data_IF_455294360843
#
_entry.id   IF_455294360843
#
_cell.length_a   1.000
_cell.length_b   1.000
_cell.length_c   1.000
_cell.angle_alpha   90.00
_cell.angle_beta   90.00
_cell.angle_gamma   90.00
#
_symmetry.space_group_name_H-M   'P 1'
#
loop_
_entity.id
_entity.type
_entity.pdbx_description
1 polymer ?
#
# COMPACT_ATOMS: atom_id res chain seq x y z
N UNK A 1 1.35 14.97 9.03
CA UNK A 1 0.47 15.16 7.28
C UNK A 1 -0.63 14.26 7.57
N UNK A 2 -1.67 14.74 6.67
CA UNK A 2 -2.96 13.92 6.61
C UNK A 2 -2.70 12.19 6.80
N UNK A 3 -1.79 11.88 5.95
CA UNK A 3 -1.35 11.00 5.45
C UNK A 3 -0.88 9.75 6.84
N UNK A 4 -0.27 10.55 7.67
CA UNK A 4 0.50 9.96 8.60
C UNK A 4 -0.53 9.45 9.73
N UNK A 5 -1.76 10.17 9.87
CA UNK A 5 -3.26 9.89 10.88
C UNK A 5 -4.03 9.00 10.10
N UNK A 6 -3.56 8.67 9.07
CA UNK A 6 -4.70 7.50 8.02
C UNK A 6 -4.49 6.19 8.17
N UNK A 7 -5.73 5.74 7.71
CA UNK A 7 -6.01 4.16 7.25
C UNK A 7 -6.02 4.16 6.29
N UNK A 8 -5.49 3.15 5.33
CA UNK A 8 -5.29 3.07 4.20
C UNK A 8 -6.67 2.13 3.90
N UNK A 9 -7.48 1.86 2.95
CA UNK A 9 -7.97 0.76 1.89
C UNK A 9 -7.34 0.44 0.58
N UNK A 10 -6.97 -0.82 0.30
CA UNK A 10 -6.25 -0.57 -1.08
C UNK A 10 -7.23 -1.50 -1.89
N UNK A 11 -7.01 -0.79 -2.61
CA UNK A 11 -8.52 -1.35 -4.00
C UNK A 11 -7.39 -1.54 -4.93
N UNK A 12 -7.74 -3.37 -6.10
CA UNK A 12 -6.93 -3.22 -7.24
C UNK A 12 -8.64 -3.43 -8.15
N UNK A 13 -8.95 -2.13 -8.77
CA UNK A 13 -10.09 -1.83 -9.72
C UNK A 13 -10.62 -2.88 -10.38
N UNK A 14 -9.78 -3.17 -11.25
CA UNK A 14 -9.93 -4.33 -12.26
C UNK A 14 -10.29 -5.67 -11.34
N UNK A 15 -9.97 -6.49 -10.32
CA UNK A 15 -10.46 -7.23 -9.87
C UNK A 15 -11.62 -7.08 -8.89
N UNK A 16 -11.84 -5.77 -8.33
CA UNK A 16 -12.69 -5.68 -7.37
C UNK A 16 -13.66 -5.74 -8.18
N UNK A 17 -14.01 -5.14 -9.48
CA UNK A 17 -14.85 -4.52 -9.96
C UNK A 17 -15.58 -5.52 -11.11
N UNK A 18 -15.01 -6.93 -10.86
CA UNK A 18 -15.27 -8.10 -11.72
C UNK A 18 -14.96 -7.78 -13.14
N UNK A 19 -13.91 -7.14 -14.07
CA UNK A 19 -13.38 -6.49 -15.19
C UNK A 19 -12.45 -8.28 -16.07
N UNK A 20 -13.07 -8.28 -17.12
CA UNK A 20 -11.96 -9.51 -17.65
C UNK A 20 -10.40 -8.93 -17.55
N UNK A 21 -9.87 -10.55 -17.93
CA UNK A 21 -8.66 -9.98 -17.60
C UNK A 21 -7.77 -9.41 -18.64
N UNK A 22 -8.68 -9.71 -20.24
CA UNK A 22 -7.95 -8.99 -21.04
C UNK A 22 -9.28 -7.66 -21.62
N UNK A 23 -8.51 -6.76 -22.15
CA UNK A 23 -8.91 -5.44 -22.57
C UNK A 23 -9.55 -5.97 -24.51
N UNK A 24 -10.46 -5.94 -24.16
CA UNK A 24 -11.44 -6.36 -25.85
C UNK A 24 -11.60 -4.81 -26.57
N UNK A 25 -11.10 -3.78 -26.13
CA UNK A 25 -11.71 -2.11 -26.74
C UNK A 25 -13.11 -2.20 -27.24
N UNK A 26 -13.82 -2.99 -26.54
CA UNK A 26 -15.12 -2.80 -27.08
C UNK A 26 -15.63 -1.24 -26.01
N UNK A 27 -17.02 -1.46 -26.19
CA UNK A 27 -18.05 -0.33 -25.49
C UNK A 27 -17.06 0.03 -23.79
N UNK A 28 -17.55 0.94 -23.07
CA UNK A 28 -17.24 0.96 -21.63
C UNK A 28 -18.09 0.78 -20.87
N UNK A 29 -17.74 -0.06 -20.43
CA UNK A 29 -18.60 -0.93 -18.55
C UNK A 29 -18.54 0.27 -17.04
N UNK A 30 -19.51 0.67 -17.31
CA UNK A 30 -19.66 1.44 -16.29
C UNK A 30 -19.64 0.66 -14.75
N UNK A 31 -18.65 -0.11 -14.50
CA UNK A 31 -18.57 -0.99 -13.28
C UNK A 31 -18.14 0.20 -11.97
N UNK A 32 -17.58 1.09 -11.64
CA UNK A 32 -17.00 1.54 -10.86
C UNK A 32 -18.10 2.30 -9.67
N UNK A 33 -19.52 2.04 -10.14
CA UNK A 33 -20.93 1.81 -9.09
C UNK A 33 -20.57 0.46 -8.00
N UNK A 34 -19.67 -0.23 -8.00
CA UNK A 34 -19.36 -1.11 -7.70
C UNK A 34 -18.80 -0.50 -6.35
N UNK A 35 -17.50 -0.23 -6.74
CA UNK A 35 -17.12 0.21 -5.59
C UNK A 35 -17.45 1.86 -4.71
N UNK A 36 -18.55 2.52 -5.59
CA UNK A 36 -19.09 3.57 -4.98
C UNK A 36 -20.08 3.03 -3.60
N UNK A 37 -20.60 1.74 -4.40
CA UNK A 37 -22.12 0.93 -3.25
C UNK A 37 -21.05 0.82 -1.72
N UNK A 38 -19.69 0.50 -2.06
CA UNK A 38 -19.04 0.06 -1.26
C UNK A 38 -18.28 1.07 0.02
N UNK A 39 -18.31 2.27 -0.61
CA UNK A 39 -18.12 3.97 0.42
C UNK A 39 -18.48 3.70 1.51
N UNK A 40 -20.08 3.50 1.96
CA UNK A 40 -20.60 3.25 2.95
C UNK A 40 -20.08 2.45 4.53
N UNK A 41 -19.77 1.11 3.83
CA UNK A 41 -18.78 -0.43 4.39
C UNK A 41 -17.28 0.53 4.46
N UNK A 42 -16.89 1.23 3.65
CA UNK A 42 -14.80 1.26 3.92
C UNK A 42 -15.39 2.65 5.29
N UNK A 43 -16.17 3.81 5.10
CA UNK A 43 -16.19 4.87 6.09
C UNK A 43 -16.86 3.86 7.45
N UNK A 44 -17.48 2.50 7.33
CA UNK A 44 -18.07 2.19 8.66
C UNK A 44 -16.88 1.67 9.28
N UNK A 45 -15.84 0.96 8.56
CA UNK A 45 -14.93 0.13 8.79
C UNK A 45 -13.96 1.37 9.62
N UNK A 46 -13.91 2.72 8.83
CA UNK A 46 -13.39 3.69 9.60
C UNK A 46 -11.44 3.96 9.15
N UNK A 47 -11.97 3.35 8.03
CA UNK A 47 -10.41 3.62 6.68
C UNK A 47 -11.08 5.59 6.48
N UNK A 48 -10.35 5.78 6.37
CA UNK A 48 -9.20 7.86 5.70
C UNK A 48 -9.30 7.97 4.18
N UNK A 49 -8.75 6.80 3.98
CA UNK A 49 -8.41 6.94 2.21
C UNK A 49 -8.13 5.07 2.02
N UNK A 50 -8.44 6.07 0.84
CA UNK A 50 -8.34 4.50 -0.51
C UNK A 50 -6.93 5.17 -1.22
N UNK A 51 -6.31 3.53 -1.52
CA UNK A 51 -5.23 3.31 -2.47
C UNK A 51 -6.17 2.58 -3.40
N UNK A 52 -5.84 3.59 -4.87
CA UNK A 52 -6.47 2.43 -5.88
C UNK A 52 -4.92 2.24 -6.80
N UNK A 53 -5.06 0.80 -7.26
CA UNK A 53 -3.90 0.28 -7.80
C UNK A 53 -4.26 0.93 -9.03
N UNK A 54 -3.50 0.21 -10.74
CA UNK A 54 -3.53 1.18 -11.99
C UNK A 54 -5.38 0.97 -12.17
N UNK A 55 -6.08 1.72 -12.52
CA UNK A 55 -7.03 2.39 -13.28
C UNK A 55 -7.50 2.29 -14.68
N UNK A 56 -5.96 3.55 -15.17
CA UNK A 56 -6.05 3.49 -16.35
C UNK A 56 -6.04 2.80 -17.81
N UNK A 57 -6.56 3.08 -19.00
CA UNK A 57 -6.71 2.39 -19.74
C UNK A 57 -5.47 1.18 -20.16
N UNK A 58 -5.68 0.18 -20.50
CA UNK A 58 -4.54 -0.62 -19.99
C UNK A 58 -4.94 -2.16 -21.10
N UNK A 59 -3.88 -2.84 -21.41
CA UNK A 59 -3.98 -4.37 -22.23
C UNK A 59 -4.82 -5.10 -21.59
N UNK A 60 -4.11 -5.42 -20.22
CA UNK A 60 -4.39 -6.52 -18.97
C UNK A 60 -4.63 -6.26 -17.68
N UNK A 61 -3.38 -6.09 -17.09
CA UNK A 61 -3.60 -6.02 -15.91
C UNK A 61 -3.44 -4.85 -15.15
N UNK A 62 -3.42 -3.75 -15.92
CA UNK A 62 -3.36 -1.99 -15.58
C UNK A 62 -2.28 -1.62 -15.41
N UNK A 63 -1.08 -2.73 -14.81
CA UNK A 63 0.49 -1.71 -14.98
C UNK A 63 1.01 -1.99 -16.60
N UNK A 64 0.24 -2.93 -17.44
CA UNK A 64 0.59 -2.53 -19.07
C UNK A 64 -0.18 -1.27 -19.57
N UNK A 65 -0.38 -0.17 -18.82
CA UNK A 65 -1.14 0.74 -19.39
C UNK A 65 -0.80 1.44 -20.98
N UNK A 66 -1.95 2.04 -21.61
CA UNK A 66 -1.24 2.24 -23.04
C UNK A 66 -1.98 4.00 -23.47
N UNK A 67 -2.94 4.53 -22.26
CA UNK A 67 -3.60 5.89 -22.11
C UNK A 67 -3.63 6.45 -20.53
N UNK A 68 -2.85 7.38 -20.35
CA UNK A 68 -2.96 7.77 -18.95
C UNK A 68 -3.87 8.91 -18.93
N UNK A 69 -4.43 9.01 -19.88
CA UNK A 69 -5.48 10.38 -19.50
C UNK A 69 -7.18 9.66 -19.70
N UNK A 70 -7.33 8.44 -20.23
CA UNK A 70 -8.61 7.62 -19.81
C UNK A 70 -8.84 6.70 -18.98
N UNK A 71 -9.41 6.48 -17.92
CA UNK A 71 -9.30 5.13 -17.33
C UNK A 71 -10.44 3.90 -18.37
N UNK A 72 -9.60 2.72 -17.63
CA UNK A 72 -9.98 2.00 -17.99
C UNK A 72 -11.49 1.65 -18.62
N UNK A 73 -11.58 1.36 -19.93
CA UNK A 73 -13.46 1.18 -19.82
C UNK A 73 -13.99 0.03 -19.98
N UNK A 74 -13.09 -0.99 -19.32
CA UNK A 74 -13.46 -2.28 -18.48
C UNK A 74 -13.96 -1.89 -16.86
N UNK A 75 -14.12 -0.69 -16.48
CA UNK A 75 -14.25 -0.30 -15.27
C UNK A 75 -15.29 0.93 -15.73
N UNK A 76 -15.22 1.82 -16.19
CA UNK A 76 -16.07 3.25 -16.89
C UNK A 76 -15.33 4.16 -17.72
N UNK A 77 -15.56 5.42 -17.65
CA UNK A 77 -14.79 6.31 -18.12
C UNK A 77 -14.78 7.65 -17.09
N UNK A 78 -13.99 8.70 -17.58
CA UNK A 78 -12.85 9.98 -16.71
C UNK A 78 -14.77 10.31 -15.78
N UNK A 79 -16.08 10.99 -16.19
CA UNK A 79 -16.41 10.80 -15.57
C UNK A 79 -17.35 9.76 -14.54
N UNK A 80 -17.57 8.76 -14.71
CA UNK A 80 -17.45 7.42 -13.62
C UNK A 80 -16.76 8.15 -12.36
N UNK A 81 -15.48 7.88 -12.85
CA UNK A 81 -14.09 8.32 -11.64
C UNK A 81 -14.25 9.06 -10.78
N UNK A 82 -14.31 10.84 -11.80
CA UNK A 82 -14.63 11.52 -11.36
C UNK A 82 -15.63 12.19 -10.04
N UNK A 83 -17.05 11.25 -10.10
CA UNK A 83 -17.78 11.00 -9.55
C UNK A 83 -17.86 10.18 -8.47
N UNK A 84 -16.98 9.11 -8.95
CA UNK A 84 -16.46 8.26 -7.50
C UNK A 84 -15.37 9.21 -6.59
N UNK A 85 -14.29 9.85 -6.86
CA UNK A 85 -13.66 10.56 -6.17
C UNK A 85 -14.50 11.51 -5.15
N UNK A 86 -15.28 12.13 -5.85
CA UNK A 86 -16.16 13.42 -5.46
C UNK A 86 -17.23 12.35 -3.99
N UNK A 87 -17.86 11.58 -4.14
CA UNK A 87 -18.08 10.48 -3.06
C UNK A 87 -17.59 9.87 -2.12
N UNK A 88 -16.27 9.62 -2.45
CA UNK A 88 -14.88 9.21 -1.37
C UNK A 88 -15.06 10.42 -0.68
N UNK A 89 -14.72 11.66 -1.11
CA UNK A 89 -14.78 13.70 -0.40
C UNK A 89 -15.66 13.59 0.58
N UNK A 90 -16.68 13.28 0.03
CA UNK A 90 -18.18 13.71 0.63
C UNK A 90 -17.60 12.35 2.07
N UNK A 91 -17.73 11.73 2.04
CA UNK A 91 -17.22 10.88 3.07
C UNK A 91 -16.10 10.66 3.58
N UNK A 92 -15.37 11.85 3.63
CA UNK A 92 -14.18 12.53 4.23
C UNK A 92 -13.61 11.39 4.00
N UNK A 93 -13.34 10.78 2.53
CA UNK A 93 -12.27 9.57 2.83
C UNK A 93 -11.15 9.74 1.43
N UNK A 94 -9.82 10.41 1.77
CA UNK A 94 -8.48 10.44 0.22
C UNK A 94 -8.71 9.69 -0.18
N UNK A 95 -8.50 10.01 -1.52
CA UNK A 95 -8.12 9.06 -2.71
C UNK A 95 -6.36 9.26 -3.18
N UNK A 96 -5.86 8.27 -3.41
CA UNK A 96 -4.44 8.31 -4.15
C UNK A 96 -4.58 6.92 -5.11
N UNK A 97 -3.80 7.39 -6.00
CA UNK A 97 -3.73 6.65 -7.30
C UNK A 97 -2.45 5.75 -7.40
N UNK A 98 -2.12 4.86 -8.29
CA UNK A 98 -1.09 4.39 -8.97
C UNK A 98 -0.73 4.77 -9.89
N UNK A 99 0.82 5.18 -9.99
CA UNK A 99 1.59 5.99 -10.87
C UNK A 99 2.62 4.99 -11.65
N UNK A 100 2.34 4.38 -12.99
CA UNK A 100 2.95 3.41 -13.54
C UNK A 100 4.26 4.43 -14.39
N UNK A 101 5.17 5.04 -14.18
CA UNK A 101 5.33 5.46 -15.19
C UNK A 101 7.18 5.22 -15.35
N UNK A 102 7.07 4.07 -15.08
CA UNK A 102 8.11 2.96 -15.22
C UNK A 102 8.12 2.48 -16.68
N UNK A 103 7.32 1.87 -17.08
CA UNK A 103 6.62 1.26 -18.56
C UNK A 103 5.27 1.76 -18.83
N UNK A 104 4.98 1.21 -19.97
CA UNK A 104 3.87 1.10 -20.84
C UNK A 104 3.75 -0.10 -21.23
N UNK A 105 2.56 -0.71 -21.71
CA UNK A 105 1.73 -1.41 -22.07
C UNK A 105 2.36 -1.34 -24.03
N UNK A 106 2.40 -2.51 -24.47
CA UNK A 106 3.25 -2.52 -26.50
C UNK A 106 2.08 -1.53 -27.24
N UNK A 107 0.88 -1.19 -26.54
CA UNK A 107 -0.38 -0.62 -27.72
C UNK A 107 -0.21 1.17 -26.94
N UNK A 108 0.49 1.31 -26.17
CA UNK A 108 0.91 2.61 -26.19
C UNK A 108 1.10 3.57 -27.20
N UNK A 109 0.49 4.87 -27.52
CA UNK A 109 0.45 5.39 -29.34
C UNK A 109 1.41 5.74 -29.23
N UNK A 110 3.05 5.86 -28.34
CA UNK A 110 4.11 6.35 -28.58
C UNK A 110 4.91 5.16 -29.48
N UNK A 111 4.62 3.91 -28.64
CA UNK A 111 5.39 2.65 -29.31
C UNK A 111 4.70 1.87 -30.12
N UNK A 112 3.66 2.21 -30.64
CA UNK A 112 2.82 1.69 -31.74
C UNK A 112 3.22 2.42 -33.13
N UNK A 113 3.39 3.99 -32.69
CA UNK A 113 4.07 4.53 -33.86
C UNK A 113 5.53 3.93 -34.03
N UNK A 114 6.46 3.62 -33.05
CA UNK A 114 7.89 3.04 -33.38
C UNK A 114 7.50 1.57 -34.20
N UNK A 115 7.01 1.01 -33.41
CA UNK A 115 6.62 0.11 -34.20
C UNK A 115 6.73 -0.05 -35.88
N UNK A 116 5.35 1.17 -36.10
CA UNK A 116 5.20 0.66 -37.78
C UNK A 116 6.13 1.83 -38.54
N UNK A 117 7.02 2.74 -37.87
CA UNK A 117 7.68 3.92 -38.42
C UNK A 117 9.06 3.87 -38.30
N UNK A 118 9.53 2.95 -37.00
CA UNK A 118 11.15 2.21 -36.70
C UNK A 118 11.99 3.63 -36.63
N UNK A 119 13.12 3.78 -37.45
CA UNK A 119 14.01 4.81 -37.40
C UNK A 119 13.75 6.06 -37.57
N UNK A 120 12.39 5.85 -38.15
CA UNK A 120 11.63 6.82 -39.22
C UNK A 120 10.70 7.57 -37.74
N UNK A 121 10.20 7.17 -36.92
CA UNK A 121 9.65 7.98 -35.82
C UNK A 121 9.80 8.99 -35.13
N UNK A 122 9.57 10.24 -34.88
CA UNK A 122 9.70 11.03 -33.77
C UNK A 122 9.75 10.40 -32.28
N UNK A 123 9.02 9.55 -32.01
CA UNK A 123 9.12 8.96 -30.70
C UNK A 123 9.94 7.78 -30.16
N UNK A 124 11.04 7.13 -31.07
CA UNK A 124 12.02 6.74 -30.81
C UNK A 124 12.70 6.77 -29.95
N UNK A 125 13.34 8.13 -29.29
CA UNK A 125 13.78 8.53 -28.16
C UNK A 125 12.91 8.61 -26.86
N UNK A 126 11.57 7.94 -27.20
CA UNK A 126 10.75 7.81 -25.61
C UNK A 126 10.98 6.52 -25.38
N UNK A 127 11.71 5.64 -25.05
CA UNK A 127 12.11 4.49 -25.37
C UNK A 127 13.74 4.11 -25.58
N UNK A 128 14.49 2.89 -24.71
CA UNK A 128 15.85 2.36 -25.14
C UNK A 128 15.90 1.63 -26.03
N UNK A 129 15.80 2.01 -27.23
CA UNK A 129 15.78 0.94 -28.55
C UNK A 129 17.21 0.62 -29.54
N UNK A 130 17.20 -0.80 -29.77
CA UNK A 130 17.87 -1.15 -30.27
C UNK A 130 18.07 -1.23 -32.24
N UNK A 131 17.74 -0.77 -33.23
CA UNK A 131 17.26 -1.23 -34.23
C UNK A 131 17.99 -2.58 -35.09
N UNK A 132 19.13 -2.89 -34.42
CA UNK A 132 19.83 -3.75 -35.05
C UNK A 132 19.99 -5.02 -34.24
N UNK A 133 18.80 -5.16 -32.94
CA UNK A 133 18.29 -6.38 -32.51
C UNK A 133 17.29 -6.80 -32.22
N UNK A 134 16.25 -7.69 -31.82
CA UNK A 134 15.30 -8.10 -31.61
C UNK A 134 14.69 -8.68 -30.49
N UNK A 135 13.27 -9.04 -30.23
CA UNK A 135 12.69 -9.76 -28.94
C UNK A 135 11.78 -10.86 -29.13
N UNK A 136 11.26 -11.47 -28.20
CA UNK A 136 10.70 -12.27 -28.66
C UNK A 136 9.21 -12.26 -29.45
N UNK A 137 9.00 -10.59 -29.54
CA UNK A 137 7.94 -10.66 -30.19
C UNK A 137 8.21 -9.79 -31.59
N UNK A 138 9.31 -9.99 -32.15
CA UNK A 138 9.74 -9.91 -33.81
C UNK A 138 9.13 -8.81 -34.27
N UNK A 139 9.21 -7.74 -33.81
CA UNK A 139 9.07 -6.54 -33.97
C UNK A 139 10.39 -5.91 -35.21
N UNK A 140 11.76 -6.79 -34.83
CA UNK A 140 12.47 -6.67 -36.01
C UNK A 140 13.28 -5.08 -35.13
N UNK A 141 13.43 -4.97 -34.27
CA UNK A 141 13.99 -4.45 -33.35
C UNK A 141 13.89 -4.90 -31.54
N UNK A 142 14.93 -4.44 -30.61
CA UNK A 142 14.97 -4.68 -29.78
C UNK A 142 14.68 -3.53 -28.76
N UNK A 143 13.83 -3.43 -27.67
CA UNK A 143 13.99 -2.66 -27.04
C UNK A 143 14.11 -2.92 -25.44
N UNK A 144 14.00 -2.13 -24.55
CA UNK A 144 14.26 -2.32 -23.06
C UNK A 144 13.09 -2.75 -22.47
N UNK A 145 12.53 -3.68 -21.65
CA UNK A 145 11.73 -4.24 -20.82
C UNK A 145 11.48 -3.69 -19.58
N UNK A 146 10.41 -4.05 -18.46
CA UNK A 146 10.60 -3.89 -17.30
C UNK A 146 11.18 -5.55 -16.99
N UNK A 147 12.58 -5.14 -16.31
CA UNK A 147 13.10 -6.80 -15.51
C UNK A 147 12.99 -7.63 -16.61
N UNK A 148 13.09 -7.74 -17.93
CA UNK A 148 12.57 -8.80 -19.08
C UNK A 148 11.74 -8.89 -19.20
N UNK A 149 10.30 -8.16 -18.59
CA UNK A 149 9.07 -8.57 -19.69
C UNK A 149 8.64 -7.38 -20.20
N UNK A 150 8.98 -7.82 -21.75
CA UNK A 150 8.87 -7.58 -22.73
C UNK A 150 7.39 -6.97 -23.33
N UNK A 151 6.51 -7.50 -22.72
CA UNK A 151 5.10 -6.86 -22.90
C UNK A 151 4.90 -5.34 -21.95
N UNK A 152 6.21 -5.12 -21.30
CA UNK A 152 5.88 -4.16 -20.28
C UNK A 152 7.35 -3.27 -20.82
N UNK A 153 7.34 -2.34 -21.73
CA UNK A 153 8.18 -1.28 -22.52
C UNK A 153 8.11 0.08 -21.41
N UNK A 154 10.08 -0.55 -21.51
CA UNK A 154 10.30 0.66 -20.39
C UNK A 154 10.37 2.18 -20.92
N UNK A 155 10.19 3.23 -20.32
CA UNK A 155 10.13 4.58 -20.39
C UNK A 155 11.63 5.12 -20.73
N UNK A 156 11.61 5.89 -21.75
CA UNK A 156 13.14 6.66 -21.29
C UNK A 156 12.89 8.20 -20.38
N UNK A 157 13.00 7.82 -19.29
CA UNK A 157 12.44 9.31 -18.17
C UNK A 157 13.58 10.43 -18.86
N UNK A 158 14.58 10.46 -19.20
CA UNK A 158 15.46 10.83 -20.05
C UNK A 158 14.94 12.47 -20.94
N UNK A 159 14.60 11.47 -21.54
CA UNK A 159 13.46 12.13 -22.61
C UNK A 159 12.85 13.06 -22.48
N UNK A 160 12.81 14.59 -22.68
CA UNK A 160 11.77 15.51 -22.20
C UNK A 160 10.78 15.42 -22.67
N UNK A 161 10.42 14.69 -23.79
CA UNK A 161 8.72 14.97 -24.35
C UNK A 161 8.35 13.54 -23.59
N UNK A 162 9.02 12.48 -22.91
CA UNK A 162 8.17 11.72 -21.90
C UNK A 162 7.58 12.50 -20.59
N UNK A 163 8.51 12.80 -19.99
CA UNK A 163 8.60 13.74 -18.60
C UNK A 163 7.52 14.61 -18.67
N UNK A 164 7.57 15.44 -20.09
CA UNK A 164 6.22 16.35 -20.13
C UNK A 164 4.85 15.88 -20.50
N UNK A 165 4.66 14.46 -20.94
CA UNK A 165 3.59 13.68 -21.26
C UNK A 165 3.37 13.15 -19.66
N UNK A 166 4.00 12.90 -19.38
CA UNK A 166 3.99 12.17 -17.33
C UNK A 166 3.55 13.63 -17.04
N UNK A 167 4.20 14.66 -16.92
CA UNK A 167 3.41 15.95 -16.20
C UNK A 167 1.95 16.15 -16.68
N UNK A 168 2.30 16.46 -17.44
CA UNK A 168 0.36 16.74 -18.29
C UNK A 168 -0.63 15.39 -17.71
N UNK A 169 0.18 14.45 -17.55
CA UNK A 169 -1.18 13.43 -17.09
C UNK A 169 -1.54 13.30 -15.92
N UNK A 170 -0.15 13.64 -14.69
CA UNK A 170 -0.09 14.11 -13.42
C UNK A 170 -1.19 15.05 -13.14
N UNK A 171 -1.04 16.50 -13.54
CA UNK A 171 -1.78 17.73 -14.09
C UNK A 171 -3.41 17.41 -14.24
N UNK A 172 -3.28 16.64 -15.23
CA UNK A 172 -4.82 16.16 -15.33
C UNK A 172 -5.48 15.18 -13.86
N UNK A 173 -5.28 14.44 -13.70
CA UNK A 173 -5.29 14.00 -12.76
C UNK A 173 -6.07 14.93 -11.30
N UNK A 174 -4.42 15.65 -11.14
CA UNK A 174 -5.14 16.40 -9.88
C UNK A 174 -6.24 17.70 -10.64
N UNK A 175 -6.35 18.09 -11.51
CA UNK A 175 -7.47 18.77 -12.32
C UNK A 175 -8.97 18.28 -12.53
N UNK A 176 -8.73 16.98 -12.59
CA UNK A 176 -10.07 16.75 -13.28
C UNK A 176 -10.93 15.62 -12.42
N UNK A 177 -9.77 14.49 -11.32
CA UNK A 177 -10.49 14.07 -10.46
C UNK A 177 -9.86 14.23 -9.31
N UNK A 178 -9.22 15.72 -9.22
CA UNK A 178 -8.61 15.62 -7.24
C UNK A 178 -8.47 15.22 -6.34
N UNK A 179 -7.23 13.98 -7.21
CA UNK A 179 -6.28 12.97 -6.45
C UNK A 179 -5.89 13.39 -5.12
N UNK A 180 -5.37 12.77 -3.82
CA UNK A 180 -5.12 13.58 -3.03
C UNK A 180 -3.24 12.43 -2.84
N UNK A 181 -3.01 12.02 -3.52
CA UNK A 181 -1.91 11.16 -3.71
C UNK A 181 -1.59 10.22 -4.51
N UNK A 182 -0.32 9.74 -5.09
CA UNK A 182 0.46 8.76 -5.72
C UNK A 182 1.42 7.99 -5.10
N UNK A 183 0.75 6.61 -5.15
CA UNK A 183 1.83 5.44 -5.39
C UNK A 183 2.48 5.77 -6.93
N UNK A 184 4.02 5.24 -6.31
CA UNK A 184 4.72 5.07 -7.62
C UNK A 184 5.00 3.85 -7.36
N UNK A 185 4.64 3.10 -8.78
CA UNK A 185 5.16 1.71 -9.40
C UNK A 185 6.79 1.47 -9.51
N UNK A 186 6.92 0.33 -9.27
CA UNK A 186 8.72 0.12 -8.77
C UNK A 186 9.40 1.52 -8.67
N UNK A 187 9.22 2.20 -7.76
CA UNK A 187 10.24 3.10 -7.61
C UNK A 187 11.53 3.00 -7.60
N UNK A 188 11.90 1.70 -7.17
CA UNK A 188 13.21 1.27 -6.75
C UNK A 188 14.22 1.38 -8.32
N UNK A 189 13.23 1.26 -9.73
CA UNK A 189 13.81 1.92 -10.54
C UNK A 189 13.92 3.50 -11.26
N UNK A 190 13.42 4.33 -10.72
CA UNK A 190 12.76 5.27 -11.41
C UNK A 190 14.47 6.33 -10.82
N UNK A 191 15.15 7.06 -11.15
CA UNK A 191 15.71 8.07 -10.98
C UNK A 191 15.24 8.92 -10.09
N UNK A 192 16.38 9.35 -8.93
CA UNK A 192 15.79 10.41 -7.74
C UNK A 192 15.38 11.81 -8.42
N UNK A 193 16.02 12.14 -9.33
CA UNK A 193 15.91 13.49 -10.17
C UNK A 193 13.92 13.70 -10.51
N UNK A 194 13.14 12.39 -10.44
CA UNK A 194 11.87 11.99 -11.34
C UNK A 194 11.06 12.04 -9.76
N UNK A 195 11.83 11.71 -8.72
CA UNK A 195 11.12 12.15 -7.00
C UNK A 195 10.80 13.71 -7.45
N UNK A 196 11.89 14.51 -7.00
CA UNK A 196 11.89 15.68 -7.04
C UNK A 196 11.25 16.46 -8.24
N UNK A 197 11.02 15.99 -9.65
CA UNK A 197 10.52 16.37 -10.69
C UNK A 197 8.79 16.28 -10.37
N UNK A 198 7.93 15.19 -9.87
CA UNK A 198 6.94 15.01 -9.52
C UNK A 198 6.60 15.39 -8.23
N UNK A 199 7.27 15.74 -7.59
CA UNK A 199 7.18 16.93 -6.26
C UNK A 199 6.73 18.06 -6.26
N UNK A 200 7.79 18.76 -7.08
CA UNK A 200 7.34 20.29 -7.81
C UNK A 200 6.15 20.31 -8.68
N UNK A 201 5.67 19.15 -9.53
CA UNK A 201 4.76 19.00 -10.09
C UNK A 201 3.36 18.97 -9.34
N UNK A 202 3.22 18.52 -8.46
CA UNK A 202 2.11 18.55 -7.33
C UNK A 202 2.10 19.71 -6.36
N UNK A 203 2.98 19.88 -5.89
CA UNK A 203 3.20 20.75 -4.62
C UNK A 203 2.54 22.25 -5.45
N UNK A 204 3.19 22.41 -7.15
CA UNK A 204 2.54 23.05 -7.91
C UNK A 204 0.77 23.93 -7.75
N UNK A 205 -0.10 22.60 -7.53
CA UNK A 205 -1.73 22.45 -7.74
C UNK A 205 -1.87 22.15 -6.00
N UNK A 206 -1.22 21.22 -4.92
CA UNK A 206 -1.65 20.65 -4.12
C UNK A 206 -0.56 21.07 -3.38
N UNK A 207 -0.23 21.35 -1.82
CA UNK A 207 0.83 21.24 -1.11
C UNK A 207 0.61 20.24 -0.13
N UNK A 208 -0.25 19.48 0.09
CA UNK A 208 -0.54 18.80 1.16
C UNK A 208 -0.19 17.31 0.51
N UNK A 209 0.20 16.93 -0.79
CA UNK A 209 -0.18 15.84 -1.66
C UNK A 209 0.78 14.88 -0.93
N UNK A 210 0.17 13.38 -1.46
CA UNK A 210 0.63 12.32 -0.68
C UNK A 210 1.57 11.77 -1.94
N UNK A 211 3.23 11.73 -1.72
CA UNK A 211 3.83 10.90 -2.77
C UNK A 211 4.62 9.59 -1.94
N UNK A 212 4.24 8.72 -2.40
CA UNK A 212 5.09 7.48 -1.56
C UNK A 212 5.60 6.54 -2.52
N UNK A 213 6.34 5.82 -3.04
CA UNK A 213 7.49 4.82 -3.86
C UNK A 213 7.21 3.37 -2.85
N UNK A 214 6.81 2.56 -4.39
CA UNK A 214 7.09 0.98 -4.07
C UNK A 214 8.03 0.72 -4.19
N UNK A 215 8.99 0.16 -2.91
CA UNK A 215 10.09 -0.50 -2.86
C UNK A 215 10.04 -1.88 -1.95
N UNK A 216 10.78 -2.75 -2.93
CA UNK A 216 11.02 -3.88 -2.40
C UNK A 216 12.25 -4.66 -1.53
N UNK A 217 13.24 -3.96 -1.54
CA UNK A 217 14.40 -3.40 -1.06
C UNK A 217 14.82 -2.36 -0.57
N UNK A 218 14.61 -1.95 0.60
CA UNK A 218 14.56 -1.16 1.46
C UNK A 218 15.90 -0.34 2.10
N UNK A 219 16.89 -1.09 2.06
CA UNK A 219 18.22 -0.78 2.41
C UNK A 219 18.92 0.42 2.58
N UNK A 220 19.11 0.82 1.26
CA UNK A 220 19.26 2.17 0.70
C UNK A 220 18.14 3.30 0.65
N UNK A 221 17.73 3.25 0.48
CA UNK A 221 16.00 4.09 0.03
C UNK A 221 15.72 5.76 0.71
N UNK A 222 16.19 5.12 2.43
CA UNK A 222 15.97 6.29 3.25
C UNK A 222 16.06 7.44 3.16
N UNK A 223 17.51 7.58 2.16
CA UNK A 223 18.17 9.12 1.62
C UNK A 223 16.46 9.45 0.34
N UNK A 224 15.43 8.98 0.03
CA UNK A 224 14.33 9.51 -0.96
C UNK A 224 13.29 9.55 0.20
N UNK A 225 13.15 9.52 1.26
CA UNK A 225 12.25 10.34 2.45
C UNK A 225 12.22 11.28 3.04
N UNK A 226 12.33 12.35 1.99
CA UNK A 226 12.91 14.09 2.31
C UNK A 226 11.48 14.86 1.63
N UNK A 227 11.24 15.92 2.58
CA UNK A 227 10.11 16.87 1.79
C UNK A 227 10.40 17.17 0.18
N UNK A 228 11.49 17.18 -0.02
CA UNK A 228 11.82 17.58 -1.52
C UNK A 228 11.28 16.12 -2.73
N UNK A 229 11.21 15.06 -2.10
CA UNK A 229 11.24 14.29 -2.58
C UNK A 229 9.99 12.91 -2.35
N UNK A 230 9.90 12.13 -1.56
CA UNK A 230 8.98 10.70 -0.87
C UNK A 230 8.65 10.91 0.55
N UNK A 231 7.24 11.11 0.60
CA UNK A 231 6.47 11.15 2.40
C UNK A 231 7.04 9.62 2.83
N UNK A 232 6.96 8.81 1.66
CA UNK A 232 6.52 6.78 2.34
C UNK A 232 7.08 6.27 1.60
N UNK A 233 7.34 4.85 1.67
CA UNK A 233 7.85 3.55 0.73
C UNK A 233 6.92 2.46 1.37
N UNK A 234 7.01 1.62 0.35
CA UNK A 234 5.80 0.72 1.24
C UNK A 234 7.14 -0.32 2.03
N UNK A 235 7.10 -1.04 3.02
CA UNK A 235 7.12 -1.54 4.29
C UNK A 235 7.38 -3.58 3.96
N UNK A 236 8.33 -3.69 2.90
CA UNK A 236 8.21 -5.44 2.54
C UNK A 236 8.83 -6.21 3.93
N UNK A 237 9.68 -5.48 4.54
CA UNK A 237 10.71 -5.77 5.42
C UNK A 237 9.82 -6.31 6.42
N UNK A 238 8.71 -5.42 6.93
CA UNK A 238 8.01 -5.69 8.21
C UNK A 238 6.85 -6.97 7.78
N UNK A 239 6.40 -6.77 6.32
CA UNK A 239 5.31 -7.74 5.51
C UNK A 239 6.51 -8.94 5.94
N UNK A 240 7.03 -9.34 5.36
CA UNK A 240 8.09 -10.68 5.43
C UNK A 240 8.58 -10.87 6.99
N UNK A 241 9.01 -9.81 8.09
CA UNK A 241 8.66 -10.01 9.42
C UNK A 241 7.75 -10.23 10.12
N UNK A 242 6.70 -10.17 10.01
CA UNK A 242 5.07 -10.86 10.35
C UNK A 242 5.12 -12.12 10.10
N UNK A 243 5.01 -12.31 9.12
CA UNK A 243 4.72 -13.84 8.02
C UNK A 243 5.59 -14.61 8.74
N UNK A 244 6.93 -14.14 8.73
CA UNK A 244 7.88 -15.45 9.05
C UNK A 244 7.30 -15.33 10.82
N UNK A 245 7.35 -14.59 11.37
CA UNK A 245 7.98 -14.77 12.65
C UNK A 245 6.06 -15.65 13.46
N UNK A 246 5.01 -15.05 12.79
CA UNK A 246 3.88 -15.50 13.11
C UNK A 246 3.76 -17.45 12.73
N UNK A 247 4.58 -17.37 11.46
CA UNK A 247 4.33 -19.02 11.11
C UNK A 247 5.30 -20.09 11.81
N UNK A 248 6.62 -19.21 12.13
CA UNK A 248 7.63 -19.57 12.72
C UNK A 248 7.51 -19.76 14.77
N UNK A 249 6.54 -19.60 15.07
CA UNK A 249 6.47 -19.15 16.71
C UNK A 249 7.97 -18.11 16.80
N UNK A 250 8.13 -17.15 16.12
CA UNK A 250 9.52 -16.47 16.81
C UNK A 250 8.97 -15.51 15.99
N UNK A 251 8.58 -14.19 17.23
CA UNK A 251 8.66 -12.87 17.40
C UNK A 251 9.96 -11.82 17.44
N UNK A 252 10.98 -12.56 17.82
CA UNK A 252 12.60 -12.31 17.64
C UNK A 252 12.36 -11.57 15.81
N UNK A 253 12.11 -12.23 15.05
CA UNK A 253 11.96 -11.68 13.47
C UNK A 253 11.57 -10.88 13.32
N UNK A 254 10.44 -10.43 13.90
CA UNK A 254 9.74 -9.36 13.58
C UNK A 254 9.94 -8.03 14.16
N UNK A 255 10.51 -8.44 15.92
CA UNK A 255 11.14 -7.47 16.89
C UNK A 255 11.86 -6.98 16.09
N UNK A 256 13.61 -7.63 15.67
CA UNK A 256 14.65 -7.46 14.84
C UNK A 256 14.08 -6.45 14.03
N UNK A 257 13.10 -6.90 13.08
CA UNK A 257 12.83 -5.63 11.67
C UNK A 257 12.71 -4.23 12.50
N UNK A 258 11.66 -4.15 13.73
CA UNK A 258 10.82 -3.20 13.77
C UNK A 258 11.80 -2.10 14.56
N UNK A 259 13.05 -2.29 15.23
CA UNK A 259 14.64 -2.19 15.94
C UNK A 259 15.57 -1.83 14.87
N UNK A 260 15.51 -2.35 13.76
CA UNK A 260 16.60 -2.29 12.74
C UNK A 260 16.18 -0.80 11.91
N UNK A 261 14.84 -0.92 11.62
CA UNK A 261 14.05 0.16 10.93
C UNK A 261 13.67 1.17 11.53
N UNK A 262 13.12 0.97 13.25
CA UNK A 262 13.09 2.25 13.99
C UNK A 262 13.38 2.89 15.21
N UNK A 263 14.24 2.10 15.58
CA UNK A 263 15.27 1.69 16.70
C UNK A 263 15.50 3.51 16.82
N UNK A 264 16.46 3.88 18.14
CA UNK A 264 17.34 4.90 18.07
C UNK A 264 18.28 5.21 18.00
N UNK A 265 18.94 3.58 17.34
CA UNK A 265 20.68 3.76 17.07
C UNK A 265 20.75 4.03 15.81
N UNK A 266 22.21 4.49 15.85
CA UNK A 266 22.60 5.10 15.07
C UNK A 266 22.69 4.11 13.37
N UNK A 267 23.06 2.90 13.23
CA UNK A 267 22.44 1.60 12.66
C UNK A 267 21.18 1.64 11.94
N UNK A 268 20.60 2.58 12.83
CA UNK A 268 18.78 2.17 12.22
C UNK A 268 18.22 3.05 11.13
N UNK A 269 17.61 2.19 10.21
CA UNK A 269 17.74 3.06 8.97
C UNK A 269 16.64 4.29 8.77
N UNK A 270 15.22 3.98 9.67
CA UNK A 270 14.17 4.75 9.14
C UNK A 270 13.49 5.21 10.43
N UNK A 271 14.49 5.38 11.52
CA UNK A 271 14.41 5.97 12.60
C UNK A 271 13.09 7.75 12.31
N UNK A 272 12.30 7.78 12.82
CA UNK A 272 11.17 8.89 13.14
C UNK A 272 10.26 8.89 11.50
N UNK A 273 11.03 8.21 10.47
CA UNK A 273 9.86 8.12 9.25
C UNK A 273 8.92 7.30 9.58
N UNK A 274 7.73 7.46 8.51
CA UNK A 274 6.42 6.36 8.46
C UNK A 274 6.41 5.81 7.29
N UNK A 275 6.64 4.53 7.07
CA UNK A 275 6.60 3.74 6.19
C UNK A 275 5.00 3.17 5.96
N UNK A 276 5.14 2.67 4.73
CA UNK A 276 3.63 2.31 4.32
C UNK A 276 3.46 0.75 4.61
N UNK A 277 2.54 0.40 5.90
CA UNK A 277 2.68 -0.88 6.24
C UNK A 277 1.35 -1.69 5.31
N UNK A 278 1.40 -3.44 5.26
CA UNK A 278 0.97 -3.60 4.63
C UNK A 278 0.83 -5.22 5.26
N UNK A 279 -0.06 -6.09 5.68
CA UNK A 279 -0.20 -7.45 6.10
C UNK A 279 0.04 -8.39 4.17
N UNK A 280 -0.74 -8.27 3.67
CA UNK A 280 -0.64 -8.82 2.05
C UNK A 280 -1.33 -7.26 1.38
N UNK A 281 -1.00 -7.47 0.07
CA UNK A 281 -1.72 -6.50 -1.21
C UNK A 281 -1.53 -7.52 -2.47
N UNK A 282 -2.10 -6.55 -3.49
CA UNK A 282 -2.08 -7.62 -5.11
C UNK A 282 -1.15 -8.38 -5.64
N UNK A 283 0.36 -8.23 -4.76
CA UNK A 283 1.17 -8.98 -5.88
C UNK A 283 1.65 -10.19 -5.00
N UNK A 284 1.17 -10.21 -2.89
CA UNK A 284 2.07 -11.01 -2.25
C UNK A 284 0.38 -11.92 -1.88
N UNK A 285 0.95 -13.24 -1.53
CA UNK A 285 -0.25 -14.16 -0.66
C UNK A 285 -1.24 -13.33 0.39
N UNK A 286 -2.51 -13.76 0.16
CA UNK A 286 -3.33 -13.06 1.12
C UNK A 286 -3.36 -13.30 2.41
N UNK A 287 -3.11 -12.38 3.13
CA UNK A 287 -2.54 -12.44 4.87
C UNK A 287 -3.21 -13.76 5.22
N UNK A 288 -5.09 -14.03 5.14
CA UNK A 288 -5.34 -15.09 6.02
C UNK A 288 -5.11 -16.78 5.30
N UNK A 289 -4.15 -16.69 3.97
CA UNK A 289 -3.80 -17.45 3.40
C UNK A 289 -2.38 -18.05 3.88
N UNK A 290 -1.56 -16.61 4.36
CA UNK A 290 -0.12 -17.17 4.62
C UNK A 290 -0.39 -17.59 5.83
N UNK A 291 -0.90 -16.93 6.92
CA UNK A 291 -0.92 -17.58 8.31
C UNK A 291 -1.03 -18.34 8.80
N UNK A 292 -0.48 -19.57 8.60
CA UNK A 292 -1.31 -20.96 8.72
C UNK A 292 -1.78 -20.88 10.30
N UNK A 293 -1.82 -21.10 11.52
CA UNK A 293 -2.27 -20.64 12.79
C UNK A 293 -3.84 -19.14 12.45
N UNK A 294 -4.56 -19.14 12.15
CA UNK A 294 -5.56 -18.24 11.77
C UNK A 294 -5.95 -17.46 13.54
N UNK A 295 -5.92 -17.75 14.58
CA UNK A 295 -5.67 -17.28 15.78
C UNK A 295 -4.62 -16.31 15.89
N UNK A 296 -3.53 -16.16 15.86
CA UNK A 296 -2.21 -15.40 15.44
C UNK A 296 -2.78 -14.27 14.13
N UNK A 297 -3.91 -14.18 13.52
CA UNK A 297 -4.29 -13.11 12.52
C UNK A 297 -4.67 -12.15 13.87
N UNK A 298 -5.47 -11.64 15.01
CA UNK A 298 -4.97 -10.78 15.85
C UNK A 298 -3.64 -9.77 16.48
N UNK A 299 -2.60 -10.55 16.39
CA UNK A 299 -1.84 -10.44 16.61
C UNK A 299 -1.09 -9.88 15.75
N UNK A 300 -0.89 -10.49 14.11
CA UNK A 300 -0.71 -9.70 13.17
C UNK A 300 -1.10 -8.39 12.78
N UNK A 301 -2.26 -7.70 12.85
CA UNK A 301 -2.92 -6.75 12.64
C UNK A 301 -2.68 -5.89 13.47
N UNK A 302 -2.97 -6.34 15.05
CA UNK A 302 -2.17 -5.10 16.00
C UNK A 302 -0.94 -4.65 15.96
N UNK A 303 0.14 -6.02 15.22
CA UNK A 303 1.66 -5.39 15.46
C UNK A 303 1.43 -4.53 14.04
N UNK A 304 0.76 -5.04 13.00
CA UNK A 304 0.75 -3.60 12.10
C UNK A 304 0.02 -2.51 12.25
N UNK A 305 -0.64 -1.98 12.96
CA UNK A 305 -1.55 -0.75 13.90
C UNK A 305 -0.56 0.02 14.69
N UNK A 306 0.09 -0.81 15.55
CA UNK A 306 0.78 -0.32 16.45
C UNK A 306 2.44 0.01 16.09
N UNK A 307 2.76 -0.75 15.08
CA UNK A 307 4.36 0.16 14.90
C UNK A 307 4.55 1.08 14.29
N UNK A 308 5.40 1.83 13.96
CA UNK A 308 5.69 3.06 13.00
C UNK A 308 5.05 3.01 11.94
N UNK A 309 4.83 3.72 10.87
CA UNK A 309 4.27 4.11 9.15
C UNK A 309 2.55 3.91 9.39
N UNK A 310 2.15 3.99 8.46
CA UNK A 310 0.76 4.39 7.58
C UNK A 310 0.53 2.47 7.66
N UNK A 311 -0.46 1.97 8.24
CA UNK A 311 -1.47 1.31 8.32
C UNK A 311 -2.30 0.81 6.93
N UNK A 312 -2.30 -0.35 5.56
CA UNK A 312 -2.99 -0.38 4.81
C UNK A 312 -3.26 -2.12 4.58
N UNK A 313 -5.02 -1.95 4.92
CA UNK A 313 -5.39 -3.35 4.46
C UNK A 313 -6.10 -3.40 2.86
N UNK A 314 -5.47 -4.13 2.62
CA UNK A 314 -6.17 -5.08 1.36
C UNK A 314 -7.58 -5.09 1.24
N UNK A 315 -8.28 -4.92 0.30
CA UNK A 315 -9.98 -4.93 0.23
C UNK A 315 -10.00 -6.73 0.55
N UNK A 316 -11.08 -7.17 0.96
CA UNK A 316 -11.28 -8.45 1.63
C UNK A 316 -10.21 -9.39 2.69
N UNK A 317 -9.09 -8.66 3.21
CA UNK A 317 -8.50 -9.06 4.37
C UNK A 317 -8.75 -8.90 5.30
N UNK A 318 -9.56 -7.89 5.91
CA UNK A 318 -10.47 -7.86 6.85
C UNK A 318 -11.48 -8.89 6.89
N UNK A 319 -11.80 -9.63 5.94
CA UNK A 319 -13.08 -10.37 5.81
C UNK A 319 -12.27 -12.08 5.66
N UNK A 320 -11.13 -12.26 6.10
CA UNK A 320 -10.53 -13.52 5.28
C UNK A 320 -10.38 -14.00 4.37
N UNK A 321 -10.66 -12.85 2.99
CA UNK A 321 -10.12 -13.46 1.97
C UNK A 321 -8.99 -14.12 1.68
N UNK A 322 -8.92 -15.46 0.77
CA UNK A 322 -7.88 -16.08 0.30
C UNK A 322 -7.31 -15.76 -0.86
N UNK A 323 -6.42 -16.08 -1.00
CA UNK A 323 -5.32 -16.44 -2.46
C UNK A 323 -4.31 -16.45 -2.71
N UNK A 324 -3.80 -17.27 -3.64
CA UNK A 324 -2.20 -17.55 -3.46
C UNK A 324 -1.78 -17.25 -4.98
N UNK A 325 -0.42 -17.67 -5.89
CA UNK A 325 -0.06 -16.98 -6.90
C UNK A 325 -0.42 -18.24 -7.86
N UNK A 326 -1.27 -19.62 -7.48
CA UNK A 326 -1.52 -20.45 -8.25
C UNK A 326 -2.09 -20.43 -9.64
N UNK A 327 -2.44 -19.37 -9.66
CA UNK A 327 -2.98 -19.33 -11.13
C UNK A 327 -2.26 -17.97 -10.99
N UNK A 328 -1.55 -17.49 -11.23
CA UNK A 328 -0.67 -16.09 -11.76
C UNK A 328 -1.18 -15.20 -10.17
N UNK A 329 -1.05 -13.90 -10.75
CA UNK A 329 -1.66 -13.48 -9.52
C UNK A 329 -3.52 -12.95 -9.43
N UNK A 330 -3.96 -13.21 -10.25
CA UNK A 330 -5.60 -13.33 -10.51
C UNK A 330 -6.29 -13.91 -9.32
N UNK A 331 -5.56 -15.08 -8.38
CA UNK A 331 -6.17 -15.83 -7.20
C UNK A 331 -5.70 -14.47 -6.19
N UNK A 332 -4.74 -13.14 -6.44
CA UNK A 332 -4.62 -12.59 -4.85
C UNK A 332 -5.62 -11.70 -5.21
N UNK A 333 -6.87 -11.30 -6.47
CA UNK A 333 -7.22 -9.86 -7.27
C UNK A 333 -8.77 -10.66 -7.41
N UNK A 334 -9.54 -10.93 -6.13
CA UNK A 334 -11.22 -11.17 -6.83
C UNK A 334 -12.16 -10.50 -6.70
N UNK A 335 -13.09 -10.71 -7.30
CA UNK A 335 -13.74 -9.90 -7.58
C UNK A 335 -14.80 -9.81 -6.34
N UNK A 336 -15.24 -8.72 -5.50
CA UNK A 336 -15.78 -8.25 -4.04
C UNK A 336 -16.96 -9.01 -4.11
N UNK A 337 -17.83 -9.32 -5.09
CA UNK A 337 -19.02 -9.49 -5.11
C UNK A 337 -18.52 -11.44 -4.43
N UNK A 338 -17.34 -12.20 -4.74
CA UNK A 338 -16.89 -13.65 -4.31
C UNK A 338 -16.80 -13.80 -2.64
N UNK A 339 -16.58 -12.24 -2.30
CA UNK A 339 -15.41 -12.54 -1.19
C UNK A 339 -16.60 -12.50 0.29
N UNK A 340 -16.67 -13.50 0.89
CA UNK A 340 -17.60 -13.94 2.16
C UNK A 340 -17.50 -12.94 3.24
N UNK A 341 -18.08 -11.92 3.63
CA UNK A 341 -17.95 -10.92 4.39
C UNK A 341 -17.99 -11.39 6.04
N UNK A 342 -18.60 -12.69 5.87
CA UNK A 342 -18.93 -13.26 7.22
C UNK A 342 -18.10 -14.63 7.76
N UNK A 343 -16.94 -14.53 7.04
CA UNK A 343 -15.85 -15.71 7.09
C UNK A 343 -14.57 -15.63 8.27
N UNK A 344 -14.98 -14.17 8.55
CA UNK A 344 -13.85 -13.67 9.58
C UNK A 344 -14.51 -12.27 10.34
N UNK A 345 -15.77 -12.66 10.71
CA UNK A 345 -16.31 -11.34 11.65
C UNK A 345 -15.74 -10.68 12.67
N UNK A 346 -14.98 -11.20 13.97
CA UNK A 346 -13.40 -11.07 14.59
C UNK A 346 -13.10 -10.07 14.61
N UNK A 347 -12.14 -10.80 12.71
CA UNK A 347 -11.11 -9.75 12.36
C UNK A 347 -11.53 -8.69 12.17
N UNK A 348 -13.08 -8.44 10.92
CA UNK A 348 -13.28 -7.20 10.98
C UNK A 348 -13.74 -6.30 11.97
N UNK A 349 -14.17 -6.58 13.33
CA UNK A 349 -14.76 -6.17 14.40
C UNK A 349 -13.22 -5.52 14.67
N UNK A 350 -12.13 -6.22 14.75
CA UNK A 350 -10.67 -5.83 15.22
C UNK A 350 -10.43 -4.68 14.39
N UNK A 351 -10.27 -4.85 13.17
CA UNK A 351 -9.75 -3.95 12.28
C UNK A 351 -10.47 -2.62 12.44
N UNK A 352 -11.64 -2.95 12.28
CA UNK A 352 -12.43 -1.82 12.60
C UNK A 352 -12.39 -0.82 14.15
N UNK A 353 -11.96 -1.95 14.88
CA UNK A 353 -11.61 -1.49 16.30
C UNK A 353 -10.27 -0.53 16.07
N UNK A 354 -8.85 -1.03 15.69
CA UNK A 354 -7.70 -0.48 15.40
C UNK A 354 -7.75 0.58 14.65
N UNK A 355 -8.86 0.79 13.01
CA UNK A 355 -8.82 2.21 12.75
C UNK A 355 -9.28 3.02 13.75
N UNK A 356 -10.15 2.90 14.40
CA UNK A 356 -10.94 4.46 15.33
C UNK A 356 -9.34 4.10 16.38
N UNK A 357 -8.79 3.28 17.18
CA UNK A 357 -7.47 3.59 17.79
C UNK A 357 -6.55 4.90 16.97
N UNK A 358 -5.77 4.22 16.08
CA UNK A 358 -5.48 4.50 15.03
C UNK A 358 -5.33 6.29 15.00
N UNK A 359 -6.87 6.30 14.68
CA UNK A 359 -7.17 7.93 14.35
C UNK A 359 -7.18 9.01 15.33
N UNK A 360 -7.63 8.29 16.77
CA UNK A 360 -7.29 9.04 18.24
C UNK A 360 -5.85 8.65 18.40
N UNK A 361 -5.11 8.75 17.98
CA UNK A 361 -3.85 8.18 18.71
C UNK A 361 -2.77 9.05 18.22
N UNK A 362 -2.32 10.17 18.71
CA UNK A 362 -0.76 11.16 18.71
C UNK A 362 0.60 9.79 18.72
N UNK A 363 0.58 8.90 19.49
CA UNK A 363 1.91 8.10 19.78
C UNK A 363 1.65 7.01 18.34
N UNK A 364 0.44 6.98 17.99
CA UNK A 364 0.50 5.84 16.98
C UNK A 364 0.84 6.39 15.57
N UNK A 365 0.20 7.92 15.55
CA UNK A 365 1.01 8.69 14.30
C UNK A 365 2.58 9.11 14.15
N UNK A 366 2.71 9.31 14.83
CA UNK A 366 3.84 10.01 15.08
C UNK A 366 4.97 9.72 16.08
N UNK A 367 4.82 8.88 17.09
CA UNK A 367 5.67 8.12 18.02
C UNK A 367 6.96 7.39 18.01
N UNK A 368 7.99 7.31 18.33
CA UNK A 368 8.91 6.16 17.70
C UNK A 368 8.31 4.68 18.17
N UNK A 369 9.38 4.04 18.11
CA UNK A 369 9.46 2.78 18.61
C UNK A 369 10.45 2.23 19.73
N UNK A 370 9.58 1.54 20.80
CA UNK A 370 10.96 1.42 21.87
C UNK A 370 10.46 -0.52 21.93
N UNK A 371 11.24 -1.14 22.27
CA UNK A 371 11.33 -2.51 22.73
C UNK A 371 10.89 -2.30 24.22
N UNK A 372 9.86 -3.49 25.01
CA UNK A 372 9.49 -3.65 26.29
C UNK A 372 9.98 -4.71 26.50
N UNK A 373 9.43 -6.23 26.79
CA UNK A 373 9.23 -7.35 26.69
C UNK A 373 9.44 -7.63 25.33
N UNK A 374 10.15 -9.02 25.21
CA UNK A 374 10.79 -9.72 24.32
C UNK A 374 10.40 -11.44 24.67
N UNK A 375 10.17 -11.81 23.79
CA UNK A 375 10.06 -13.92 24.01
C UNK A 375 9.62 -14.12 22.26
N UNK A 376 9.80 -15.52 22.40
CA UNK A 376 9.80 -16.27 20.85
C UNK A 376 8.40 -16.00 20.98
N UNK A 377 7.36 -16.36 21.96
CA UNK A 377 5.79 -16.07 21.63
C UNK A 377 5.41 -14.77 22.46
N UNK A 378 5.60 -14.10 22.96
CA UNK A 378 5.09 -12.64 23.50
C UNK A 378 6.33 -11.37 23.05
N UNK A 379 5.10 -10.11 22.73
CA UNK A 379 6.11 -8.86 22.55
C UNK A 379 5.09 -7.70 23.43
N UNK A 380 5.82 -7.02 23.77
CA UNK A 380 5.65 -5.83 24.40
C UNK A 380 6.70 -4.76 23.68
N UNK A 381 6.08 -3.63 23.31
CA UNK A 381 6.68 -2.23 22.66
C UNK A 381 6.35 -1.23 22.94
N UNK A 382 6.19 -0.18 23.22
CA UNK A 382 5.41 1.53 23.10
C UNK A 382 5.62 2.62 22.05
N UNK A 383 4.82 3.21 21.58
CA UNK A 383 5.18 4.53 21.20
C UNK A 383 4.97 5.58 22.09
N UNK A 384 5.49 6.80 21.57
CA UNK A 384 5.30 7.94 22.52
C UNK A 384 5.48 8.90 21.76
N UNK A 385 4.77 9.86 21.66
CA UNK A 385 4.47 11.35 20.86
C UNK A 385 3.69 12.12 21.99
N UNK A 386 4.38 13.72 22.05
CA UNK A 386 3.35 14.42 23.21
C UNK A 386 2.53 14.44 24.15
N UNK A 387 3.38 13.31 24.77
CA UNK A 387 3.05 12.74 26.06
C UNK A 387 2.16 12.20 25.58
N UNK A 388 1.12 11.21 24.63
CA UNK A 388 1.01 10.20 25.11
C UNK A 388 1.71 8.68 24.77
N UNK A 389 1.08 7.73 25.79
CA UNK A 389 2.05 6.72 25.57
C UNK A 389 1.13 5.73 25.16
N UNK A 390 1.21 4.61 24.76
CA UNK A 390 0.77 3.83 23.80
C UNK A 390 1.36 2.41 24.09
N UNK A 391 1.31 1.25 25.00
CA UNK A 391 1.42 0.01 25.07
C UNK A 391 0.52 -1.10 24.16
N UNK A 392 1.76 -1.94 23.04
CA UNK A 392 1.22 -3.00 22.35
C UNK A 392 1.60 -4.30 22.58
N UNK A 393 0.39 -4.97 23.37
CA UNK A 393 1.36 -6.44 23.86
C UNK A 393 0.81 -7.70 23.11
N UNK A 394 1.44 -8.57 22.70
CA UNK A 394 -0.07 -9.58 21.69
C UNK A 394 1.00 -10.93 22.76
N UNK A 395 0.53 -11.63 22.54
CA UNK A 395 0.82 -13.73 23.13
C UNK A 395 0.23 -14.39 21.62
N UNK A 396 1.29 -14.99 21.41
CA UNK A 396 0.88 -15.88 20.00
C UNK A 396 1.05 -17.63 20.72
N UNK A 397 1.28 -17.61 21.95
CA UNK A 397 0.96 -19.17 22.47
C UNK A 397 -0.33 -19.40 23.10
N UNK A 398 -0.53 -20.62 23.40
CA UNK A 398 -1.52 -21.17 23.60
C UNK A 398 -1.85 -21.31 25.29
N UNK A 399 -0.82 -20.85 25.74
CA UNK A 399 -0.58 -20.74 27.27
C UNK A 399 -0.54 -18.91 27.81
N UNK A 400 -1.37 -18.69 28.93
CA UNK A 400 -1.16 -17.70 29.90
C UNK A 400 0.03 -16.69 29.93
N UNK A 401 0.50 -15.76 29.88
CA UNK A 401 1.90 -14.59 29.78
C UNK A 401 1.37 -13.63 30.50
N UNK A 402 2.37 -13.05 31.50
CA UNK A 402 1.93 -11.72 32.17
C UNK A 402 3.50 -11.43 31.83
N UNK A 403 3.33 -9.74 31.36
CA UNK A 403 4.07 -9.31 30.84
C UNK A 403 4.06 -7.87 31.81
N UNK A 404 5.38 -7.50 32.05
CA UNK A 404 5.54 -5.89 32.72
C UNK A 404 6.41 -5.24 32.36
N UNK A 405 5.24 -3.62 32.36
CA UNK A 405 6.07 -2.65 31.81
C UNK A 405 6.39 -1.74 33.28
N UNK A 406 7.38 -0.60 33.48
CA UNK A 406 7.25 0.03 34.34
C UNK A 406 6.49 1.29 34.92
N UNK A 407 5.15 0.84 34.28
CA UNK A 407 4.34 1.52 34.35
C UNK A 407 2.85 1.91 35.38
N UNK A 408 2.41 2.55 35.88
CA UNK A 408 1.41 2.41 37.01
C UNK A 408 0.43 1.80 36.49
N UNK A 409 -0.84 2.89 35.73
CA UNK A 409 -1.99 2.22 35.28
C UNK A 409 -2.10 2.63 34.00
N UNK A 410 -3.00 1.85 33.06
CA UNK A 410 -3.35 2.02 31.54
C UNK A 410 -4.65 1.55 31.31
N UNK A 411 -5.46 2.37 30.67
CA UNK A 411 -6.92 1.90 29.58
C UNK A 411 -6.31 1.18 28.10
N UNK A 412 -6.63 -0.13 28.76
CA UNK A 412 -6.90 -1.15 27.29
C UNK A 412 -7.62 -0.94 26.26
N UNK A 413 -7.32 -0.06 25.17
CA UNK A 413 -8.24 0.11 24.01
C UNK A 413 -9.35 -1.37 23.42
N UNK A 414 -8.59 -1.66 23.86
CA UNK A 414 -9.53 -3.46 23.37
C UNK A 414 -10.66 -3.93 23.65
N UNK A 415 -10.19 -3.66 25.82
CA UNK A 415 -11.80 -4.34 26.44
C UNK A 415 -12.13 -2.64 26.94
N UNK A 416 -11.57 -1.68 27.30
CA UNK A 416 -12.08 -0.78 28.00
C UNK A 416 -11.47 -0.79 29.21
N UNK A 417 -11.14 -1.71 29.76
CA UNK A 417 -10.97 -1.84 31.39
C UNK A 417 -9.45 -1.08 31.28
N UNK A 418 -9.63 -0.78 33.01
CA UNK A 418 -8.19 0.07 33.31
C UNK A 418 -7.37 -1.07 33.91
N UNK A 419 -6.12 -1.27 33.98
CA UNK A 419 -5.16 -2.42 34.36
C UNK A 419 -4.13 -1.43 34.68
N UNK A 420 -3.13 -2.40 35.73
CA UNK A 420 -1.70 -1.85 36.40
C UNK A 420 -0.71 -2.32 35.11
N UNK A 421 -0.05 -1.78 34.82
CA UNK A 421 0.74 -1.78 33.26
C UNK A 421 1.87 -2.97 34.01
N UNK A 422 1.97 -2.99 35.30
CA UNK A 422 3.14 -3.98 36.23
C UNK A 422 2.91 -5.34 36.04
N UNK A 423 1.44 -5.47 35.48
CA UNK A 423 1.17 -6.89 35.66
C UNK A 423 -0.09 -7.05 34.34
N UNK A 424 0.68 -6.70 32.94
CA UNK A 424 -0.33 -7.29 32.15
C UNK A 424 -0.69 -8.68 31.89
N UNK A 425 -1.85 -9.06 32.10
CA UNK A 425 -2.19 -10.69 31.32
C UNK A 425 -2.70 -10.65 30.52
N UNK A 426 -2.18 -11.62 29.83
CA UNK A 426 -2.54 -11.60 28.33
C UNK A 426 -3.02 -13.16 28.09
N UNK A 427 -3.94 -13.92 27.87
CA UNK A 427 -4.86 -15.20 27.96
C UNK A 427 -3.53 -15.37 26.44
N UNK A 428 -4.14 -16.56 26.32
CA UNK A 428 -4.13 -17.20 24.78
C UNK A 428 -4.32 -16.45 23.73
N UNK A 429 -3.00 -16.23 22.66
CA UNK A 429 -3.85 -15.78 21.43
C UNK A 429 -4.07 -14.68 21.69
N UNK A 430 -4.09 -13.56 22.91
CA UNK A 430 -4.73 -12.50 23.10
C UNK A 430 -3.45 -10.97 22.72
N UNK A 431 -4.11 -10.12 22.23
CA UNK A 431 -3.67 -8.86 21.92
C UNK A 431 -4.38 -7.91 22.72
N UNK A 432 -3.37 -6.73 23.23
CA UNK A 432 -3.74 -5.34 24.24
C UNK A 432 -3.18 -4.22 23.73
N UNK A 433 -3.85 -3.17 23.59
CA UNK A 433 -3.30 -2.08 23.49
C UNK A 433 -3.51 -0.78 24.54
N UNK A 434 -2.47 -0.58 25.58
CA UNK A 434 -2.68 0.13 26.58
C UNK A 434 -2.23 1.79 26.36
N UNK A 435 -3.37 2.49 26.94
CA UNK A 435 -3.12 3.92 26.56
C UNK A 435 -2.74 4.35 28.35
N UNK A 436 -1.34 5.05 28.27
CA UNK A 436 -1.12 5.06 30.18
C UNK A 436 -2.40 6.33 30.56
N UNK A 437 -2.31 5.99 31.64
CA UNK A 437 -3.29 7.18 32.22
C UNK A 437 -1.66 7.91 32.95
N UNK A 438 -2.47 9.66 32.51
CA UNK A 438 -1.62 10.29 33.28
C UNK A 438 -1.25 10.47 34.42
#
# INVERSE_FOLDING_TARGET
MWFDESTFYQIYPLGYCGAERENDFGQVRHRLHIIEEQIPYIKEMGFTAVLFNPLFESERHGYDTIDFFSVDRRLGDNADFKRLVEKFHEAGIRVVLDGVFNHVGRRFFAFEDVRARREGSDKRDWFNINFGGNTCYNDGFWYEGWEGHMELVKLNLHCGAVTDYIRRAVEFWLDEFQIDGLRLDVSYLLPEWFFEFLRRTVRAKREDFFLMGEVIHIQNFAKNLTPDRLDSITNYECYKGLTSALNSDNLFEIEYSLTRLFGQEQWCLYTGKNLFNFADNHDVIRAYTAIADKRKLAALYTILYCMPGIPCVYYGSECGAEGDKSDGDYNLRPFIGDIDKNKAPELSALIKKLNGIRRGSRALAYGGYEKCVLNNKYLCFKREADGERIYCAVNISDADVTVRVEEAEGEDFITGEVRNLNDIYLPPFAVRIYKRRG
#
